data_IF_064645530769
#
_entry.id   IF_064645530769
#
_cell.length_a   1.000
_cell.length_b   1.000
_cell.length_c   1.000
_cell.angle_alpha   90.00
_cell.angle_beta   90.00
_cell.angle_gamma   90.00
#
_symmetry.space_group_name_H-M   'P 1'
#
loop_
_entity.id
_entity.type
_entity.pdbx_description
1 polymer ?
#
# COMPACT_ATOMS: atom_id res chain seq x y z
N UNK A 1 62.38 -4.47 -80.15
CA UNK A 1 62.55 -5.07 -79.06
C UNK A 1 61.92 -4.42 -78.36
N UNK A 2 62.14 -2.93 -77.91
CA UNK A 2 61.62 -1.78 -77.06
C UNK A 2 60.18 -1.37 -76.67
N UNK A 3 59.96 -1.79 -77.98
CA UNK A 3 58.44 -1.20 -77.96
C UNK A 3 57.44 -2.61 -78.08
N UNK A 4 58.13 -3.25 -78.30
CA UNK A 4 57.15 -4.70 -78.06
C UNK A 4 56.95 -4.85 -76.35
N UNK A 5 58.21 -5.06 -75.62
CA UNK A 5 58.37 -4.55 -74.55
C UNK A 5 57.08 -3.57 -73.05
N UNK A 6 56.99 -2.20 -74.38
CA UNK A 6 56.53 -1.25 -73.97
C UNK A 6 54.71 -1.69 -73.89
N UNK A 7 54.44 -1.95 -75.14
CA UNK A 7 52.79 -2.56 -75.40
C UNK A 7 52.71 -4.22 -74.94
N UNK A 8 53.28 -4.81 -74.13
CA UNK A 8 53.07 -5.72 -73.47
C UNK A 8 53.18 -5.75 -71.51
N UNK A 9 52.94 -4.60 -71.46
CA UNK A 9 52.63 -3.79 -69.96
C UNK A 9 51.34 -3.17 -69.80
N UNK A 10 50.95 -4.47 -69.00
CA UNK A 10 49.10 -4.91 -68.40
C UNK A 10 48.97 -3.78 -67.50
N UNK A 11 49.73 -2.87 -66.80
CA UNK A 11 49.13 -1.94 -65.35
C UNK A 11 47.88 -1.77 -65.79
N UNK A 12 47.47 -0.57 -66.47
CA UNK A 12 45.70 -0.50 -66.59
C UNK A 12 44.94 -1.65 -66.72
N UNK A 13 44.90 -3.22 -67.51
CA UNK A 13 44.32 -3.75 -67.39
C UNK A 13 44.25 -4.57 -66.23
N UNK A 14 45.48 -4.69 -65.16
CA UNK A 14 45.55 -5.10 -63.88
C UNK A 14 44.69 -4.11 -62.66
N UNK A 15 45.01 -3.02 -62.79
CA UNK A 15 44.22 -2.51 -62.41
C UNK A 15 42.78 -2.02 -62.12
N UNK A 16 42.18 -2.54 -63.84
CA UNK A 16 40.55 -2.59 -63.88
C UNK A 16 40.38 -3.91 -63.25
N UNK A 17 40.91 -5.29 -63.64
CA UNK A 17 40.46 -6.52 -63.19
C UNK A 17 40.40 -6.73 -61.72
N UNK A 18 41.41 -5.89 -60.67
CA UNK A 18 40.95 -5.51 -59.65
C UNK A 18 39.62 -4.89 -59.09
N UNK A 19 39.84 -3.52 -59.52
CA UNK A 19 38.21 -2.74 -59.55
C UNK A 19 37.20 -3.84 -59.72
N UNK A 20 36.86 -4.64 -60.73
CA UNK A 20 36.17 -5.54 -61.11
C UNK A 20 35.88 -6.87 -59.88
N UNK A 21 36.98 -7.14 -59.12
CA UNK A 21 37.06 -8.27 -58.12
C UNK A 21 36.05 -6.93 -57.16
N UNK A 22 37.17 -6.18 -56.15
CA UNK A 22 36.83 -5.09 -55.32
C UNK A 22 34.97 -5.02 -55.37
N UNK A 23 34.80 -4.80 -56.69
CA UNK A 23 33.01 -4.26 -56.89
C UNK A 23 32.47 -5.37 -56.83
N UNK A 24 32.40 -6.60 -57.29
CA UNK A 24 32.01 -7.74 -56.98
C UNK A 24 31.76 -8.27 -55.38
N UNK A 25 32.71 -8.11 -54.47
CA UNK A 25 32.71 -8.34 -53.40
C UNK A 25 32.14 -7.00 -52.52
N UNK A 26 31.90 -5.74 -53.29
CA UNK A 26 31.55 -4.17 -52.21
C UNK A 26 29.93 -5.34 -52.51
N UNK A 27 29.50 -5.60 -53.57
CA UNK A 27 27.96 -6.03 -54.08
C UNK A 27 27.49 -7.53 -53.03
N UNK A 28 28.48 -8.54 -53.44
CA UNK A 28 27.87 -9.04 -52.16
C UNK A 28 28.59 -9.02 -50.94
N UNK A 29 28.40 -8.02 -50.39
CA UNK A 29 28.05 -7.77 -48.97
C UNK A 29 27.82 -7.40 -48.17
N UNK A 30 26.72 -8.74 -47.55
CA UNK A 30 24.99 -8.41 -46.94
C UNK A 30 24.81 -7.72 -46.00
N UNK A 31 26.32 -6.73 -45.06
CA UNK A 31 25.65 -5.92 -44.15
C UNK A 31 25.65 -4.82 -44.29
N UNK A 32 26.65 -4.23 -45.27
CA UNK A 32 26.77 -2.84 -45.78
C UNK A 32 25.13 -2.59 -46.23
N UNK A 33 24.65 -0.79 -46.18
CA UNK A 33 23.76 -0.40 -46.30
C UNK A 33 24.21 0.09 -47.94
N UNK A 34 23.10 0.78 -48.49
CA UNK A 34 22.97 1.03 -49.98
C UNK A 34 24.59 2.12 -50.17
N UNK A 35 24.16 3.18 -49.23
CA UNK A 35 25.36 4.35 -49.18
C UNK A 35 26.64 3.99 -49.21
N UNK A 36 26.55 3.32 -48.25
CA UNK A 36 27.94 2.42 -47.98
C UNK A 36 28.67 2.09 -49.13
N UNK A 37 27.72 0.52 -50.05
CA UNK A 37 28.27 0.01 -51.27
C UNK A 37 28.68 1.49 -52.35
N UNK A 38 27.47 2.13 -52.54
CA UNK A 38 28.02 3.15 -53.34
C UNK A 38 28.84 4.10 -53.36
N UNK A 39 29.29 4.62 -52.09
CA UNK A 39 30.53 5.21 -51.35
C UNK A 39 31.64 4.43 -51.95
N UNK A 40 31.96 3.10 -51.33
CA UNK A 40 33.09 2.29 -51.54
C UNK A 40 33.70 1.84 -53.30
N UNK A 41 32.29 1.49 -54.01
CA UNK A 41 32.16 1.29 -55.24
C UNK A 41 32.62 2.96 -55.75
N UNK A 42 32.30 4.60 -55.29
CA UNK A 42 32.87 5.24 -55.81
C UNK A 42 34.55 5.55 -55.31
N UNK A 43 34.96 5.40 -53.97
CA UNK A 43 36.40 4.95 -53.84
C UNK A 43 37.38 3.60 -55.31
N UNK A 44 36.87 2.61 -55.06
CA UNK A 44 36.91 1.94 -56.45
C UNK A 44 37.88 2.35 -57.78
N UNK A 45 36.60 3.18 -58.03
CA UNK A 45 36.52 3.97 -59.43
C UNK A 45 37.74 5.15 -59.25
N UNK A 46 37.34 5.55 -58.44
CA UNK A 46 38.87 6.42 -58.13
C UNK A 46 40.36 6.32 -57.94
N UNK A 47 40.58 4.95 -57.60
CA UNK A 47 41.62 4.09 -57.60
C UNK A 47 42.50 4.30 -58.84
N UNK A 48 43.43 4.13 -58.63
CA UNK A 48 44.35 4.41 -59.69
C UNK A 48 45.72 3.09 -60.20
N UNK A 49 45.59 3.01 -58.81
CA UNK A 49 46.59 1.62 -58.54
C UNK A 49 46.09 0.06 -58.08
N UNK A 50 46.58 -1.11 -58.39
CA UNK A 50 46.16 -2.55 -57.40
C UNK A 50 46.21 -2.27 -56.03
N UNK A 51 47.16 -1.60 -55.79
CA UNK A 51 46.99 -1.59 -54.20
C UNK A 51 46.18 -0.18 -53.39
N UNK A 52 46.14 0.94 -54.21
CA UNK A 52 45.13 1.48 -53.88
C UNK A 52 43.43 0.55 -53.77
N UNK A 53 42.84 0.24 -55.10
CA UNK A 53 42.38 -0.84 -54.59
C UNK A 53 41.77 -1.57 -54.05
N UNK A 54 43.41 -2.64 -53.66
CA UNK A 54 43.26 -3.31 -52.84
C UNK A 54 43.23 -2.82 -51.34
N UNK A 55 43.20 -1.94 -50.79
CA UNK A 55 43.08 -1.27 -49.64
C UNK A 55 41.79 -0.56 -49.83
N UNK A 56 40.84 -0.52 -50.72
CA UNK A 56 39.35 0.04 -50.44
C UNK A 56 38.69 -1.75 -50.33
N UNK A 57 39.07 -2.67 -51.02
CA UNK A 57 38.76 -3.98 -50.83
C UNK A 57 38.69 -4.21 -49.44
N UNK A 58 39.75 -4.39 -48.97
CA UNK A 58 40.13 -4.45 -47.48
C UNK A 58 39.01 -3.37 -46.06
N UNK A 59 39.19 -2.49 -46.43
CA UNK A 59 38.12 -1.68 -46.05
C UNK A 59 36.41 -1.92 -46.28
N UNK A 60 36.16 -2.73 -47.31
CA UNK A 60 34.97 -2.76 -47.49
C UNK A 60 34.67 -4.02 -46.58
N UNK A 61 35.86 -4.77 -46.56
CA UNK A 61 35.57 -6.13 -45.79
C UNK A 61 35.33 -6.11 -44.33
N UNK A 62 36.31 -5.06 -43.71
CA UNK A 62 36.17 -5.02 -42.30
C UNK A 62 34.61 -4.08 -41.76
N UNK A 63 34.21 -3.10 -43.03
CA UNK A 63 33.13 -2.25 -42.62
C UNK A 63 32.39 -3.25 -42.22
N UNK A 64 32.01 -4.41 -43.76
CA UNK A 64 31.32 -5.17 -43.35
C UNK A 64 30.67 -6.15 -41.99
N UNK A 65 32.16 -6.51 -41.94
CA UNK A 65 32.37 -7.45 -40.34
C UNK A 65 31.87 -6.68 -39.55
N UNK A 66 32.47 -5.36 -39.35
CA UNK A 66 31.73 -4.33 -38.47
C UNK A 66 29.99 -4.24 -38.15
N UNK A 67 29.53 -4.05 -39.34
CA UNK A 67 28.15 -3.83 -39.79
C UNK A 67 27.50 -5.08 -38.98
N UNK A 68 28.16 -6.22 -39.31
CA UNK A 68 27.44 -7.67 -39.33
C UNK A 68 27.48 -7.36 -37.48
N UNK A 69 28.46 -7.09 -36.87
CA UNK A 69 28.62 -7.08 -35.15
C UNK A 69 27.59 -6.00 -34.84
N UNK A 70 27.46 -4.79 -35.00
CA UNK A 70 26.43 -3.54 -35.02
C UNK A 70 25.31 -4.54 -35.14
N UNK A 71 24.18 -4.98 -36.14
CA UNK A 71 23.45 -5.61 -36.18
C UNK A 71 23.26 -6.53 -35.36
N UNK A 72 23.78 -7.59 -34.91
CA UNK A 72 23.83 -8.21 -33.62
C UNK A 72 23.80 -7.83 -32.43
N UNK A 73 24.98 -6.53 -32.04
CA UNK A 73 25.00 -6.30 -30.71
C UNK A 73 23.57 -5.72 -30.36
N UNK A 74 23.16 -4.78 -31.73
CA UNK A 74 21.66 -4.12 -31.16
C UNK A 74 20.63 -5.47 -31.71
N UNK A 75 20.08 -6.24 -31.96
CA UNK A 75 19.25 -7.24 -31.99
C UNK A 75 18.27 -7.63 -31.00
N UNK A 76 18.76 -7.55 -29.90
CA UNK A 76 18.05 -7.49 -28.45
C UNK A 76 17.48 -6.07 -27.74
N UNK A 77 17.64 -5.29 -29.04
CA UNK A 77 16.81 -4.03 -28.12
C UNK A 77 15.93 -3.97 -27.89
N UNK A 78 14.61 -4.93 -28.33
CA UNK A 78 12.87 -4.83 -27.70
C UNK A 78 13.12 -5.70 -26.63
N UNK A 79 14.03 -6.32 -26.06
CA UNK A 79 13.69 -7.30 -25.07
C UNK A 79 14.91 -6.78 -23.95
N UNK A 80 16.01 -5.69 -23.85
CA UNK A 80 16.28 -5.14 -23.73
C UNK A 80 15.34 -3.67 -22.53
N UNK A 81 14.97 -3.50 -23.37
CA UNK A 81 13.82 -2.21 -22.89
C UNK A 81 12.77 -2.75 -22.33
N UNK A 82 12.35 -4.23 -22.44
CA UNK A 82 11.22 -4.67 -21.46
C UNK A 82 11.50 -5.28 -20.12
N UNK A 83 13.04 -5.34 -20.49
CA UNK A 83 13.38 -5.86 -19.07
C UNK A 83 13.26 -4.89 -17.80
N UNK A 84 13.27 -5.63 -16.69
CA UNK A 84 12.99 -5.06 -15.53
C UNK A 84 14.46 -3.76 -15.22
N UNK A 85 15.81 -4.11 -15.97
CA UNK A 85 17.29 -3.53 -15.25
C UNK A 85 16.88 -2.49 -16.57
N UNK A 86 16.39 -2.18 -17.48
CA UNK A 86 16.30 -1.26 -18.35
C UNK A 86 14.84 0.00 -17.47
N UNK A 87 13.71 -0.77 -17.34
CA UNK A 87 12.61 -0.16 -17.03
C UNK A 87 12.86 0.30 -15.44
N UNK A 88 13.67 0.05 -14.84
CA UNK A 88 13.95 0.99 -12.86
C UNK A 88 14.88 1.70 -13.31
N UNK A 89 16.13 1.42 -14.27
CA UNK A 89 17.09 2.04 -14.26
C UNK A 89 16.87 3.77 -14.32
N UNK A 90 17.90 4.06 -14.15
CA UNK A 90 17.87 5.94 -14.01
C UNK A 90 17.47 6.64 -15.50
N UNK A 91 16.83 7.75 -14.95
CA UNK A 91 16.18 8.16 -16.86
C UNK A 91 17.55 8.54 -17.85
N UNK A 92 18.39 8.86 -16.86
CA UNK A 92 19.96 9.28 -17.53
C UNK A 92 20.73 8.28 -18.29
N UNK A 93 20.25 7.14 -17.95
CA UNK A 93 20.88 5.63 -18.56
C UNK A 93 20.35 4.74 -18.68
N UNK A 94 18.70 5.09 -19.08
CA UNK A 94 17.73 4.76 -20.17
C UNK A 94 18.14 5.70 -21.71
N UNK A 95 18.24 6.72 -21.12
CA UNK A 95 18.72 7.72 -22.45
C UNK A 95 19.24 7.35 -23.17
N UNK A 96 20.98 7.58 -22.14
CA UNK A 96 22.06 6.89 -22.52
C UNK A 96 21.70 5.90 -23.77
N UNK A 97 21.55 4.50 -23.03
CA UNK A 97 20.96 3.74 -24.23
C UNK A 97 19.85 3.76 -25.41
N UNK A 98 19.01 4.97 -25.45
CA UNK A 98 18.23 4.46 -26.26
C UNK A 98 19.05 5.49 -27.23
N UNK A 99 19.87 7.04 -27.19
CA UNK A 99 20.55 7.57 -27.71
C UNK A 99 21.43 6.29 -28.79
N UNK A 100 22.55 5.60 -27.85
CA UNK A 100 23.42 5.08 -28.23
C UNK A 100 22.55 3.78 -29.28
N UNK A 101 21.47 3.30 -28.92
CA UNK A 101 20.89 2.48 -30.00
C UNK A 101 20.06 2.82 -31.28
N UNK A 102 19.92 4.27 -30.85
CA UNK A 102 19.07 4.97 -32.26
C UNK A 102 20.52 5.68 -33.76
N UNK A 103 21.91 5.84 -32.48
CA UNK A 103 22.83 5.91 -33.50
C UNK A 103 23.63 4.77 -34.03
N UNK A 104 22.96 3.65 -34.00
CA UNK A 104 23.29 2.36 -34.50
C UNK A 104 22.61 1.85 -35.49
N UNK A 105 21.32 2.41 -34.94
CA UNK A 105 19.98 2.36 -36.20
C UNK A 105 20.49 3.07 -37.64
N UNK A 106 20.96 4.58 -37.28
CA UNK A 106 20.83 5.44 -38.38
C UNK A 106 22.49 4.74 -38.93
N UNK A 107 23.08 4.56 -38.35
CA UNK A 107 24.70 3.50 -39.21
C UNK A 107 24.32 2.27 -40.22
N UNK A 108 22.94 1.51 -39.81
CA UNK A 108 22.65 0.66 -40.00
C UNK A 108 21.99 0.83 -40.95
N UNK A 109 20.76 1.87 -41.20
CA UNK A 109 20.35 2.57 -42.17
C UNK A 109 20.81 3.70 -43.23
N UNK A 110 22.26 3.77 -43.25
CA UNK A 110 23.30 5.01 -44.08
C UNK A 110 22.28 6.34 -43.97
N UNK A 111 21.68 6.63 -42.57
CA UNK A 111 20.66 8.14 -42.84
C UNK A 111 21.17 8.69 -41.79
N UNK A 112 21.42 10.01 -41.53
CA UNK A 112 21.16 10.51 -42.45
C UNK A 112 22.96 10.78 -43.38
N UNK A 113 24.11 10.28 -42.48
CA UNK A 113 25.02 10.56 -42.89
C UNK A 113 25.83 8.82 -43.13
N UNK A 114 26.83 8.65 -44.62
CA UNK A 114 27.13 7.62 -44.97
C UNK A 114 28.42 7.43 -43.88
N UNK A 115 28.82 6.74 -43.30
CA UNK A 115 30.10 6.25 -42.24
C UNK A 115 30.55 4.78 -43.17
N UNK A 116 32.05 5.07 -44.17
CA UNK A 116 32.43 3.72 -44.24
C UNK A 116 33.68 3.67 -43.77
N UNK A 117 33.91 4.27 -42.67
CA UNK A 117 35.39 4.40 -41.47
C UNK A 117 34.83 3.06 -40.56
N UNK A 118 35.56 1.72 -40.84
CA UNK A 118 34.88 0.18 -39.54
C UNK A 118 35.03 0.84 -37.99
N UNK A 119 36.25 1.25 -37.83
CA UNK A 119 36.31 1.79 -36.76
C UNK A 119 35.30 2.65 -35.84
N UNK A 120 34.22 3.65 -36.88
CA UNK A 120 33.71 4.24 -36.18
C UNK A 120 31.69 3.32 -36.23
N UNK A 121 31.90 2.44 -36.79
CA UNK A 121 30.86 1.02 -36.65
C UNK A 121 31.16 0.54 -35.52
N UNK A 122 32.69 0.13 -35.22
CA UNK A 122 33.19 -0.27 -34.04
C UNK A 122 32.68 0.28 -32.74
N UNK A 123 33.17 1.68 -32.72
CA UNK A 123 32.94 2.83 -31.92
C UNK A 123 31.21 3.07 -31.34
N UNK A 124 30.41 2.64 -32.44
CA UNK A 124 28.54 2.61 -31.73
C UNK A 124 28.35 1.48 -31.35
N UNK A 125 28.39 0.29 -31.43
CA UNK A 125 28.87 -0.96 -31.04
C UNK A 125 29.03 -0.95 -29.77
N UNK A 126 30.35 -0.73 -29.54
CA UNK A 126 31.24 -0.40 -27.84
C UNK A 126 30.01 0.67 -27.09
N UNK A 127 29.58 1.46 -27.60
CA UNK A 127 28.78 2.34 -27.12
C UNK A 127 27.38 1.86 -26.53
N UNK A 128 26.69 0.97 -27.41
CA UNK A 128 25.58 0.31 -27.29
C UNK A 128 26.10 -0.58 -25.93
N UNK A 129 27.25 -1.34 -25.75
CA UNK A 129 27.68 -2.60 -25.42
C UNK A 129 27.66 -1.71 -23.58
N UNK A 130 28.14 -0.48 -23.60
CA UNK A 130 28.67 0.24 -22.41
C UNK A 130 27.24 0.45 -21.93
N UNK A 131 26.36 1.37 -22.58
CA UNK A 131 25.25 1.99 -22.12
C UNK A 131 24.36 0.85 -21.63
N UNK A 132 24.09 -0.13 -22.31
CA UNK A 132 23.49 -1.31 -21.75
C UNK A 132 24.31 -2.01 -20.37
N UNK A 133 25.50 -1.99 -20.27
CA UNK A 133 26.48 -2.34 -19.18
C UNK A 133 25.86 -1.36 -17.49
N UNK A 134 25.70 -0.60 -18.21
CA UNK A 134 25.48 1.03 -17.20
C UNK A 134 24.51 1.00 -16.85
N UNK A 135 23.13 0.31 -17.27
CA UNK A 135 21.74 0.01 -17.03
C UNK A 135 21.83 -0.48 -15.73
N UNK A 136 20.90 0.18 -14.44
CA UNK A 136 21.09 -0.11 -13.69
C UNK A 136 20.14 -0.44 -12.55
N UNK A 137 18.63 -1.03 -13.07
CA UNK A 137 17.48 -1.17 -12.85
C UNK A 137 17.32 -2.14 -11.43
N UNK A 138 18.20 -3.34 -11.82
CA UNK A 138 18.26 -4.70 -10.85
C UNK A 138 18.65 -4.14 -9.94
N UNK A 139 19.99 -3.07 -9.63
CA UNK A 139 20.15 -2.46 -8.03
C UNK A 139 19.44 -1.86 -7.55
N UNK A 140 18.82 -0.77 -8.55
CA UNK A 140 17.80 -0.03 -8.04
C UNK A 140 16.31 -0.64 -7.45
N UNK A 141 16.01 -1.81 -8.06
CA UNK A 141 15.00 -2.41 -7.11
C UNK A 141 15.46 -3.26 -5.91
N UNK A 142 16.12 -3.38 -6.21
CA UNK A 142 16.78 -4.38 -4.62
C UNK A 142 17.43 -3.35 -3.78
N UNK A 143 17.73 -2.10 -4.12
CA UNK A 143 17.61 -0.91 -2.81
C UNK A 143 16.00 -0.75 -2.48
N UNK A 144 15.21 -0.52 -3.34
CA UNK A 144 13.75 -0.29 -3.11
C UNK A 144 13.44 -1.18 -2.21
N UNK A 145 13.09 -2.57 -2.56
CA UNK A 145 13.10 -3.70 -1.52
C UNK A 145 13.33 -3.37 -0.06
N UNK A 146 14.96 -3.11 -0.26
CA UNK A 146 15.48 -3.06 1.26
C UNK A 146 15.18 -2.10 2.19
N UNK A 147 14.79 -0.90 1.60
CA UNK A 147 14.31 0.56 2.24
C UNK A 147 12.65 0.14 2.46
N UNK A 148 12.03 -0.27 1.55
CA UNK A 148 10.83 -0.92 1.98
C UNK A 148 10.08 -1.27 3.09
N UNK A 149 11.20 -2.85 2.78
CA UNK A 149 11.21 -3.97 4.00
C UNK A 149 11.71 -3.32 5.17
N UNK A 150 12.66 -2.56 5.65
CA UNK A 150 13.25 -1.17 6.83
C UNK A 150 12.04 -0.71 6.93
N UNK A 151 11.16 -0.19 6.40
CA UNK A 151 10.38 0.73 6.69
C UNK A 151 9.09 0.47 6.99
N UNK A 152 8.22 -1.05 6.97
CA UNK A 152 7.72 -1.58 7.24
C UNK A 152 8.13 -2.30 8.60
N UNK A 153 9.57 -2.45 8.82
CA UNK A 153 9.42 -3.28 9.91
C UNK A 153 9.66 -2.06 10.76
N UNK A 154 9.97 -0.96 10.51
CA UNK A 154 9.38 0.44 11.79
C UNK A 154 8.26 0.94 11.87
N UNK A 155 7.29 -0.17 11.69
CA UNK A 155 5.43 0.07 11.55
C UNK A 155 5.02 -0.33 13.22
N UNK A 156 4.71 0.56 13.93
CA UNK A 156 4.44 -0.49 15.84
C UNK A 156 3.24 -1.01 15.51
N UNK A 157 2.44 -0.75 14.90
CA UNK A 157 1.13 -1.40 14.89
C UNK A 157 0.52 -2.31 14.03
N UNK A 158 1.04 -2.53 12.97
CA UNK A 158 0.68 -4.20 12.18
C UNK A 158 1.24 -5.50 12.91
N UNK A 159 0.08 -6.34 12.98
CA UNK A 159 0.30 -7.54 13.74
C UNK A 159 2.02 -8.54 12.88
N UNK A 160 2.16 -9.64 13.34
CA UNK A 160 3.60 -10.26 12.78
C UNK A 160 3.08 -10.45 10.94
N UNK A 161 2.02 -11.13 11.31
CA UNK A 161 1.54 -12.54 9.59
C UNK A 161 1.45 -11.33 9.10
N UNK A 162 0.74 -9.52 8.81
CA UNK A 162 0.46 -8.58 8.02
C UNK A 162 2.08 -8.27 7.86
N UNK A 163 3.00 -8.21 8.37
CA UNK A 163 4.70 -7.90 8.14
C UNK A 163 5.42 -9.15 7.35
N UNK A 164 4.40 -10.29 7.52
CA UNK A 164 5.27 -11.71 6.81
C UNK A 164 4.87 -11.33 5.01
N UNK A 165 3.23 -11.14 5.29
CA UNK A 165 2.50 -10.89 3.91
C UNK A 165 3.19 -9.46 3.43
N UNK A 166 3.10 -8.77 3.52
CA UNK A 166 4.06 -7.60 3.15
C UNK A 166 5.10 -7.95 2.53
N UNK A 167 6.09 -8.70 3.01
CA UNK A 167 7.45 -9.05 2.65
C UNK A 167 7.59 -9.96 1.96
N UNK A 168 6.58 -10.84 1.62
CA UNK A 168 5.88 -11.40 0.32
C UNK A 168 6.10 -10.81 -0.89
N UNK A 169 5.03 -10.07 -0.52
CA UNK A 169 5.00 -8.89 -1.69
C UNK A 169 5.98 -8.30 -2.12
N UNK A 170 6.65 -7.67 -1.19
CA UNK A 170 8.03 -7.11 -1.94
C UNK A 170 9.14 -7.72 -2.39
N UNK A 171 8.98 -9.22 -1.69
CA UNK A 171 10.24 -10.28 -2.57
C UNK A 171 9.65 -10.27 -3.85
N UNK A 172 8.09 -10.53 -3.79
CA UNK A 172 7.41 -10.67 -5.46
C UNK A 172 7.29 -9.54 -6.34
N UNK A 173 7.85 -8.36 -6.05
CA UNK A 173 7.86 -6.98 -6.82
C UNK A 173 8.98 -6.95 -8.06
N UNK A 174 8.42 -6.58 -9.27
CA UNK A 174 9.46 -6.37 -10.04
C UNK A 174 9.86 -5.38 -10.61
N UNK A 175 9.09 -4.30 -10.26
CA UNK A 175 9.09 -2.82 -10.38
C UNK A 175 9.14 -1.86 -9.14
N UNK A 176 10.15 -1.17 -9.63
CA UNK A 176 10.23 0.09 -7.80
C UNK A 176 9.01 0.54 -8.08
N UNK A 177 8.11 1.18 -8.66
CA UNK A 177 6.61 1.41 -8.43
C UNK A 177 5.75 0.40 -7.72
N UNK A 178 6.29 -0.92 -8.10
CA UNK A 178 5.03 -1.81 -7.05
C UNK A 178 6.12 -2.11 -5.77
N UNK A 179 6.92 -1.50 -5.77
CA UNK A 179 7.56 -1.56 -4.24
C UNK A 179 7.26 -0.72 -3.37
N UNK A 180 6.99 0.51 -4.08
CA UNK A 180 6.51 1.81 -3.05
C UNK A 180 5.11 1.72 -3.08
N UNK A 181 4.36 1.13 -3.57
CA UNK A 181 2.36 0.57 -3.66
C UNK A 181 2.90 -0.07 -2.68
N UNK A 182 3.41 -0.51 -1.98
CA UNK A 182 3.49 -2.12 -1.04
C UNK A 182 3.58 -1.10 0.57
N UNK A 183 4.73 -0.16 -0.19
CA UNK A 183 5.05 0.60 1.52
C UNK A 183 3.96 1.11 1.91
N UNK A 184 3.02 2.15 0.45
CA UNK A 184 1.85 3.34 0.52
C UNK A 184 0.85 2.01 1.72
N UNK A 185 0.67 0.56 0.69
CA UNK A 185 -0.43 0.03 1.67
C UNK A 185 -0.10 -0.44 2.65
N UNK A 186 0.60 -0.42 3.25
CA UNK A 186 1.44 -1.65 4.33
C UNK A 186 1.21 0.27 5.62
N UNK A 187 1.68 1.61 5.16
CA UNK A 187 1.14 2.70 5.97
C UNK A 187 -0.18 2.87 6.63
N UNK A 188 -0.92 2.54 5.63
CA UNK A 188 -2.48 3.00 5.37
C UNK A 188 -2.88 1.56 6.05
N UNK A 189 -2.37 0.53 6.03
CA UNK A 189 -2.78 -0.54 6.87
C UNK A 189 -2.33 -0.37 8.36
N UNK A 190 -1.61 -0.02 8.68
CA UNK A 190 -0.91 0.50 10.41
C UNK A 190 -1.63 1.81 10.59
N UNK A 191 -2.21 2.36 9.98
CA UNK A 191 -2.94 3.65 10.33
C UNK A 191 -4.08 3.32 11.42
N UNK A 192 -4.99 2.31 10.14
CA UNK A 192 -5.68 1.56 10.34
C UNK A 192 -6.00 0.61 11.78
N UNK A 193 -4.84 0.09 11.55
CA UNK A 193 -4.56 -0.87 13.47
C UNK A 193 -4.60 -0.38 14.33
N UNK A 194 -3.93 1.28 14.36
CA UNK A 194 -3.44 2.20 15.33
C UNK A 194 -4.87 2.53 15.79
N UNK A 195 -5.43 3.09 15.08
CA UNK A 195 -6.88 3.41 14.99
C UNK A 195 -7.68 2.64 15.82
N UNK A 196 -7.51 1.34 15.76
CA UNK A 196 -8.73 0.21 16.52
C UNK A 196 -7.94 0.31 17.31
N UNK A 197 -6.80 -0.23 17.61
CA UNK A 197 -5.84 -0.03 19.29
C UNK A 197 -6.10 0.70 20.35
N UNK A 198 -6.44 1.60 19.76
CA UNK A 198 -6.99 3.18 20.40
C UNK A 198 -8.34 3.59 20.80
N UNK A 199 -9.23 2.70 20.01
CA UNK A 199 -10.48 2.77 20.16
C UNK A 199 -10.78 1.60 21.09
N UNK A 200 -9.66 0.39 21.04
CA UNK A 200 -10.28 -0.34 22.39
C UNK A 200 -9.59 -0.31 23.72
N UNK A 201 -8.81 0.58 23.60
CA UNK A 201 -7.91 0.75 24.76
C UNK A 201 -8.73 1.26 25.89
N UNK A 202 -9.94 1.90 26.09
CA UNK A 202 -10.44 2.35 27.03
C UNK A 202 -12.04 0.99 27.49
N UNK A 203 -11.42 -0.06 27.02
CA UNK A 203 -12.22 -1.16 27.38
C UNK A 203 -12.57 -1.58 28.85
N UNK A 204 -11.93 -1.38 29.55
CA UNK A 204 -12.06 -1.55 30.97
C UNK A 204 -12.78 -0.75 32.09
N UNK A 205 -12.45 0.52 31.45
CA UNK A 205 -13.24 1.96 31.98
C UNK A 205 -14.74 1.64 31.21
N UNK A 206 -15.03 1.48 30.25
CA UNK A 206 -16.45 0.57 29.86
C UNK A 206 -17.30 0.12 30.80
N UNK A 207 -16.35 -1.12 30.98
CA UNK A 207 -16.57 -2.32 31.26
C UNK A 207 -17.02 -2.39 33.50
N UNK A 208 -16.61 -1.43 33.53
CA UNK A 208 -16.48 -1.20 34.85
C UNK A 208 -17.80 0.32 35.14
N UNK A 209 -18.21 0.57 33.98
CA UNK A 209 -18.99 1.75 34.25
C UNK A 209 -20.72 0.82 34.64
N UNK A 210 -21.55 2.03 35.27
CA UNK A 210 -22.75 1.62 35.61
C UNK A 210 -23.13 1.45 33.98
N UNK A 211 -23.02 2.75 33.13
CA UNK A 211 -24.08 2.61 31.82
C UNK A 211 -23.78 1.17 31.05
N UNK A 212 -22.71 0.56 31.09
CA UNK A 212 -22.43 -1.21 30.75
C UNK A 212 -23.29 -2.22 32.23
N UNK A 213 -22.82 -1.89 33.11
CA UNK A 213 -23.55 -2.68 34.22
C UNK A 213 -25.12 -2.47 34.06
N UNK A 214 -25.46 -1.94 34.09
CA UNK A 214 -26.92 -1.66 33.97
C UNK A 214 -27.82 -1.73 32.29
N UNK A 215 -26.89 -2.35 31.66
CA UNK A 215 -27.61 -1.80 30.25
C UNK A 215 -28.12 -3.38 30.49
N UNK A 216 -29.09 -3.39 29.17
CA UNK A 216 -29.82 -4.66 28.38
C UNK A 216 -28.65 -5.47 28.26
N UNK A 217 -28.77 -7.12 28.55
CA UNK A 217 -27.95 -7.97 28.55
C UNK A 217 -27.46 -8.49 26.52
N UNK A 218 -28.28 -7.79 25.69
CA UNK A 218 -27.91 -8.17 24.54
C UNK A 218 -27.30 -7.13 24.30
N UNK A 219 -27.10 -5.52 24.45
CA UNK A 219 -26.31 -4.94 24.40
C UNK A 219 -24.84 -4.42 25.03
N UNK A 220 -24.80 -5.38 26.26
CA UNK A 220 -23.84 -5.53 26.73
C UNK A 220 -22.77 -6.83 25.88
N UNK A 221 -23.62 -7.74 25.00
CA UNK A 221 -23.26 -8.97 24.35
C UNK A 221 -22.64 -8.09 23.26
N UNK A 222 -23.31 -7.13 22.41
CA UNK A 222 -22.87 -6.70 21.18
C UNK A 222 -21.25 -6.03 21.43
N UNK A 223 -21.72 -5.20 22.78
CA UNK A 223 -20.09 -4.64 22.57
C UNK A 223 -18.98 -5.47 23.02
N UNK A 224 -19.23 -6.50 24.37
CA UNK A 224 -17.84 -7.43 24.22
C UNK A 224 -17.52 -8.31 23.03
N UNK A 225 -18.64 -8.64 22.47
CA UNK A 225 -18.39 -9.09 20.73
C UNK A 225 -17.76 -8.43 19.54
N UNK A 226 -18.01 -7.18 19.72
CA UNK A 226 -17.36 -5.90 19.14
C UNK A 226 -16.14 -5.65 19.34
N UNK A 227 -15.83 -5.82 21.04
CA UNK A 227 -13.66 -5.83 21.55
C UNK A 227 -13.31 -6.55 21.44
N UNK A 228 -14.07 -7.77 21.55
CA UNK A 228 -13.43 -9.52 21.03
C UNK A 228 -13.04 -9.68 19.63
N UNK A 229 -13.91 -8.79 18.70
CA UNK A 229 -13.62 -9.32 17.57
C UNK A 229 -12.60 -8.18 17.03
N UNK A 230 -12.12 -7.10 17.18
CA UNK A 230 -11.25 -6.25 17.13
C UNK A 230 -9.97 -6.57 17.50
N UNK A 231 -9.88 -6.79 19.16
CA UNK A 231 -8.79 -8.31 19.76
C UNK A 231 -8.27 -8.93 18.86
N UNK A 232 -9.30 -9.61 18.20
CA UNK A 232 -9.07 -10.75 17.06
C UNK A 232 -7.72 -10.18 15.97
N UNK A 233 -8.63 -9.04 15.30
CA UNK A 233 -7.65 -8.52 14.06
C UNK A 233 -6.08 -7.84 14.83
N UNK A 234 -6.11 -7.32 15.99
CA UNK A 234 -4.97 -7.04 16.72
C UNK A 234 -4.02 -8.40 16.48
N UNK A 235 -4.24 -9.38 17.05
CA UNK A 235 -3.78 -10.66 17.45
C UNK A 235 -3.72 -11.79 16.17
N UNK A 236 -3.73 -11.74 14.90
CA UNK A 236 -3.82 -12.55 14.32
C UNK A 236 -2.74 -12.85 13.51
N UNK A 237 -2.23 -14.17 14.08
CA UNK A 237 -0.56 -14.86 13.78
C UNK A 237 -0.98 -15.67 12.55
N UNK A 238 -2.10 -16.02 12.28
CA UNK A 238 -2.33 -16.98 10.58
C UNK A 238 -3.35 -16.45 9.14
N UNK A 239 -3.05 -16.11 7.92
CA UNK A 239 -4.16 -15.31 7.10
C UNK A 239 -4.91 -14.16 7.77
N UNK A 240 -3.74 -12.85 8.08
CA UNK A 240 -4.15 -11.69 8.47
C UNK A 240 -5.33 -11.47 7.61
N UNK A 241 -5.86 -10.32 7.68
CA UNK A 241 -6.22 -9.07 7.33
C UNK A 241 -5.73 -8.34 7.10
N UNK A 242 -5.63 -8.14 5.48
CA UNK A 242 -4.82 -7.08 4.92
C UNK A 242 -5.43 -5.76 4.54
N UNK A 243 -6.67 -5.87 4.54
CA UNK A 243 -7.53 -4.09 4.14
C UNK A 243 -8.61 -3.61 4.95
N UNK A 244 -7.67 -2.26 4.91
CA UNK A 244 -7.68 -1.52 5.93
C UNK A 244 -9.33 -1.38 6.41
N UNK A 245 -10.05 -0.99 5.41
CA UNK A 245 -11.63 -1.16 5.30
C UNK A 245 -12.04 -2.00 6.36
N UNK A 246 -11.90 -3.36 6.48
CA UNK A 246 -12.70 -4.54 7.37
C UNK A 246 -11.76 -4.18 8.57
N UNK A 247 -10.56 -3.67 8.90
CA UNK A 247 -10.01 -2.95 10.45
C UNK A 247 -11.32 -2.03 10.99
N UNK A 248 -11.13 -0.51 9.89
CA UNK A 248 -12.42 0.26 10.27
C UNK A 248 -13.69 -0.01 10.59
N UNK A 249 -13.93 -0.80 9.56
CA UNK A 249 -15.50 -1.64 10.30
C UNK A 249 -15.36 -1.74 11.25
N UNK A 250 -14.58 -2.91 12.09
CA UNK A 250 -14.48 -3.60 13.60
C UNK A 250 -14.80 -2.38 14.36
N UNK A 251 -13.61 -0.95 14.37
CA UNK A 251 -13.74 -0.41 15.38
C UNK A 251 -15.12 0.63 15.10
N UNK A 252 -15.49 0.71 13.90
CA UNK A 252 -16.89 1.54 13.98
C UNK A 252 -17.59 0.40 14.73
N UNK A 253 -17.99 -1.07 14.55
CA UNK A 253 -18.40 -1.39 15.47
C UNK A 253 -18.31 -1.45 16.73
N UNK A 254 -17.22 -1.27 17.00
CA UNK A 254 -16.96 -1.32 18.91
C UNK A 254 -17.84 -0.04 19.07
N UNK A 255 -17.44 0.86 19.19
CA UNK A 255 -17.98 2.90 19.04
C UNK A 255 -19.94 2.99 19.09
N UNK A 256 -20.13 2.04 17.60
CA UNK A 256 -21.83 1.79 17.46
C UNK A 256 -22.16 1.13 18.86
N UNK A 257 -21.73 -0.18 19.25
CA UNK A 257 -22.02 -1.10 20.65
C UNK A 257 -22.08 -0.43 22.03
N UNK A 258 -20.74 1.04 21.73
CA UNK A 258 -20.82 1.30 23.01
C UNK A 258 -21.75 2.26 23.52
N UNK A 259 -21.53 3.16 22.11
CA UNK A 259 -23.07 4.15 22.33
C UNK A 259 -24.33 3.59 22.34
N UNK A 260 -24.66 2.23 21.71
CA UNK A 260 -25.89 1.42 22.06
C UNK A 260 -26.16 1.27 23.70
N UNK A 261 -25.25 1.26 24.63
CA UNK A 261 -25.35 0.78 26.40
C UNK A 261 -26.57 1.81 26.24
N UNK A 262 -26.96 1.36 26.87
CA UNK A 262 -28.21 1.89 27.59
C UNK A 262 -28.14 1.77 29.23
N UNK A 263 -27.41 1.58 29.96
CA UNK A 263 -27.43 1.95 31.68
C UNK A 263 -27.84 2.99 32.61
N UNK A 264 -27.42 3.77 31.58
CA UNK A 264 -27.86 5.13 32.14
C UNK A 264 -29.02 5.65 32.18
N UNK A 265 -29.69 5.33 31.06
CA UNK A 265 -31.02 5.34 30.72
C UNK A 265 -31.96 4.82 31.25
N UNK A 266 -31.62 3.28 31.46
CA UNK A 266 -32.51 2.48 33.05
C UNK A 266 -32.42 3.07 34.04
N UNK A 267 -30.90 3.85 34.67
CA UNK A 267 -30.98 3.93 35.78
C UNK A 267 -32.15 5.30 35.59
N UNK A 268 -32.04 6.38 34.85
CA UNK A 268 -32.52 7.47 34.90
C UNK A 268 -34.10 6.82 34.65
N UNK A 269 -35.02 6.14 34.32
CA UNK A 269 -36.08 5.65 33.91
C UNK A 269 -36.39 4.64 35.23
N UNK A 270 -35.59 4.27 35.92
CA UNK A 270 -35.71 3.61 37.31
C UNK A 270 -36.25 4.67 38.26
N UNK A 271 -35.35 5.44 37.89
CA UNK A 271 -35.34 6.42 39.09
C UNK A 271 -36.86 7.35 39.19
N UNK A 272 -37.22 7.77 37.87
CA UNK A 272 -38.46 8.66 37.51
C UNK A 272 -39.46 7.25 38.27
N UNK A 273 -39.51 6.33 37.58
CA UNK A 273 -40.42 5.26 38.19
C UNK A 273 -40.39 5.07 40.15
N UNK A 274 -39.37 5.06 40.78
CA UNK A 274 -39.69 4.82 42.16
C UNK A 274 -40.01 6.57 42.68
N UNK A 275 -39.90 7.88 41.87
CA UNK A 275 -40.19 9.19 42.18
C UNK A 275 -41.93 8.85 41.89
N UNK A 276 -42.28 8.51 40.85
CA UNK A 276 -43.88 8.28 40.42
C UNK A 276 -44.43 7.45 41.79
N UNK A 277 -43.70 5.95 42.27
CA UNK A 277 -44.26 5.40 43.25
C UNK A 277 -44.24 6.16 44.42
N UNK A 278 -43.33 7.11 44.75
CA UNK A 278 -43.41 7.65 46.14
C UNK A 278 -44.50 8.80 46.13
N UNK A 279 -44.34 9.08 45.31
CA UNK A 279 -46.06 9.93 45.09
C UNK A 279 -47.40 9.29 45.24
N UNK A 280 -47.42 8.58 45.10
CA UNK A 280 -48.67 7.45 45.31
C UNK A 280 -48.66 6.50 46.63
N UNK A 281 -47.77 6.66 47.41
CA UNK A 281 -47.56 6.59 48.88
C UNK A 281 -48.15 7.88 50.03
N UNK A 282 -49.44 7.37 50.42
CA UNK A 282 -50.89 8.34 50.92
C UNK A 282 -50.34 8.60 52.26
N UNK A 283 -49.67 7.51 53.45
CA UNK A 283 -49.61 7.85 54.92
C UNK A 283 -48.10 8.36 55.24
N UNK A 284 -47.40 8.87 53.78
CA UNK A 284 -46.23 9.29 54.04
C UNK A 284 -46.60 10.95 54.11
N UNK A 285 -45.73 11.88 54.95
CA UNK A 285 -45.46 13.45 55.16
C UNK A 285 -44.79 14.00 54.01
N UNK A 286 -44.65 15.07 54.13
CA UNK A 286 -43.66 15.99 52.72
C UNK A 286 -42.59 15.96 53.26
N UNK A 287 -41.76 15.94 54.26
CA UNK A 287 -40.37 15.52 54.73
C UNK A 287 -40.48 14.23 54.35
N UNK A 288 -40.62 12.96 54.68
CA UNK A 288 -40.26 12.08 54.79
C UNK A 288 -40.10 11.83 53.13
N UNK A 289 -41.42 11.85 52.12
CA UNK A 289 -41.13 12.13 50.97
C UNK A 289 -40.44 12.80 50.34
N UNK A 290 -39.95 14.09 50.72
CA UNK A 290 -38.88 14.66 50.18
C UNK A 290 -37.15 14.44 50.27
N UNK A 291 -37.16 13.72 51.68
CA UNK A 291 -35.93 12.73 52.33
C UNK A 291 -36.07 11.43 50.98
N UNK A 292 -37.18 10.96 50.71
CA UNK A 292 -36.82 9.70 49.88
C UNK A 292 -36.90 10.10 48.39
N UNK A 293 -37.44 10.98 47.85
CA UNK A 293 -36.94 11.75 46.63
C UNK A 293 -35.34 11.70 46.42
N UNK A 294 -34.88 12.71 47.70
CA UNK A 294 -33.39 13.16 47.37
C UNK A 294 -32.40 11.37 47.26
N UNK A 295 -33.02 10.92 47.92
CA UNK A 295 -32.36 9.51 48.12
C UNK A 295 -32.41 8.96 46.52
N UNK A 296 -33.19 8.96 46.04
CA UNK A 296 -33.73 7.91 44.56
C UNK A 296 -32.50 8.71 43.48
N UNK A 297 -32.28 10.52 43.62
CA UNK A 297 -32.15 11.45 42.85
C UNK A 297 -30.63 11.05 43.32
N UNK A 298 -30.34 10.11 44.02
CA UNK A 298 -29.06 10.31 44.79
C UNK A 298 -27.93 8.63 44.54
N UNK A 299 -29.11 8.01 44.34
CA UNK A 299 -28.86 6.57 44.08
C UNK A 299 -27.84 6.35 42.86
N UNK A 300 -26.80 5.72 42.86
CA UNK A 300 -25.80 5.55 41.85
C UNK A 300 -26.17 4.45 40.74
N UNK A 301 -26.74 3.24 41.34
CA UNK A 301 -27.24 2.66 40.63
C UNK A 301 -28.63 2.10 40.46
N UNK A 302 -29.55 1.03 39.32
CA UNK A 302 -30.75 0.57 39.94
C UNK A 302 -31.28 -0.52 41.36
N UNK A 303 -30.13 -0.44 41.79
CA UNK A 303 -29.93 -1.59 43.31
C UNK A 303 -30.71 -0.76 44.08
N UNK A 304 -29.94 0.25 44.04
CA UNK A 304 -29.65 1.23 45.18
C UNK A 304 -31.25 2.27 45.16
N UNK A 305 -31.58 2.41 43.63
CA UNK A 305 -33.24 2.77 43.60
C UNK A 305 -34.43 2.18 44.32
N UNK A 306 -34.25 0.47 43.76
CA UNK A 306 -34.99 -0.42 44.66
C UNK A 306 -35.09 -0.45 45.73
N UNK A 307 -33.78 -0.37 46.36
CA UNK A 307 -33.68 0.09 47.43
C UNK A 307 -34.48 0.99 48.55
N UNK A 308 -34.61 2.06 47.82
CA UNK A 308 -35.04 3.25 48.16
C UNK A 308 -36.18 3.39 47.91
N UNK A 309 -37.09 2.82 47.25
CA UNK A 309 -38.57 2.51 46.91
C UNK A 309 -38.93 1.44 47.81
N UNK A 310 -38.25 0.09 48.11
CA UNK A 310 -38.66 -0.73 48.89
C UNK A 310 -38.69 0.06 50.29
N UNK A 311 -38.00 0.99 50.81
CA UNK A 311 -37.99 1.78 52.17
C UNK A 311 -38.93 2.53 52.54
N UNK A 312 -39.41 3.05 51.03
CA UNK A 312 -40.36 4.12 51.34
C UNK A 312 -41.82 3.36 51.66
N UNK A 313 -41.91 1.85 50.84
CA UNK A 313 -43.43 0.85 51.17
C UNK A 313 -43.41 0.56 52.52
N UNK A 314 -42.06 0.20 52.45
CA UNK A 314 -41.87 -0.29 54.11
C UNK A 314 -42.49 0.46 55.56
N UNK A 315 -41.99 2.36 54.74
CA UNK A 315 -42.12 3.46 55.86
C UNK A 315 -43.54 3.62 56.05
N UNK A 316 -44.41 3.28 54.71
CA UNK A 316 -45.06 4.01 54.51
C UNK A 316 -46.71 3.05 54.97
N UNK A 317 -46.25 1.66 55.15
CA UNK A 317 -47.05 1.03 55.78
C UNK A 317 -47.01 1.24 57.56
N UNK A 318 -45.60 1.36 57.77
CA UNK A 318 -45.06 1.85 59.33
C UNK A 318 -46.24 3.21 59.73
N UNK A 319 -46.55 3.94 58.51
CA UNK A 319 -46.84 5.23 58.97
C UNK A 319 -48.47 5.06 58.91
N UNK A 320 -49.37 3.91 58.04
CA UNK A 320 -50.07 3.67 58.31
C UNK A 320 -50.79 3.47 59.59
N UNK A 321 -50.11 2.37 60.56
CA UNK A 321 -50.29 1.85 61.42
C UNK A 321 -50.34 1.93 62.23
N UNK A 322 -49.39 3.44 62.15
CA UNK A 322 -49.39 4.78 63.10
C UNK A 322 -50.25 5.37 63.14
N UNK A 323 -50.91 5.66 61.74
CA UNK A 323 -52.17 6.84 61.75
C UNK A 323 -53.71 6.24 62.34
N UNK A 324 -53.82 4.85 62.10
CA UNK A 324 -54.58 3.47 62.63
C UNK A 324 -54.35 4.18 64.45
N UNK A 325 -53.05 3.91 64.91
CA UNK A 325 -53.35 3.82 66.60
C UNK A 325 -53.60 4.79 67.22
N UNK A 326 -52.99 5.69 65.86
CA UNK A 326 -53.71 7.52 66.91
C UNK A 326 -55.05 7.84 66.29
N UNK A 327 -56.07 7.17 65.59
CA UNK A 327 -57.25 6.86 65.30
C UNK A 327 -57.93 5.98 66.53
N UNK A 328 -57.79 5.35 66.54
CA UNK A 328 -58.14 4.66 67.58
C UNK A 328 -57.99 4.96 69.17
N UNK A 329 -56.95 5.42 69.47
CA UNK A 329 -56.68 6.13 71.09
C UNK A 329 -57.49 7.49 70.49
N UNK A 330 -57.90 8.42 69.37
CA UNK A 330 -58.55 9.49 69.56
C UNK A 330 -60.09 9.06 69.63
N UNK A 331 -60.56 7.57 68.63
CA UNK A 331 -62.10 6.83 69.05
C UNK A 331 -62.10 6.23 70.75
N UNK A 332 -61.01 5.81 71.35
CA UNK A 332 -61.11 5.73 72.73
C UNK A 332 -61.15 6.62 73.44
N UNK A 333 -60.37 7.71 73.73
CA UNK A 333 -60.83 8.80 74.09
C UNK A 333 -62.18 9.62 73.96
N UNK A 334 -62.83 9.61 73.09
CA UNK A 334 -64.39 10.06 72.77
C UNK A 334 -65.56 9.26 73.35
N UNK A 335 -64.60 7.57 73.90
CA UNK A 335 -65.80 6.88 74.00
C UNK A 335 -66.53 7.30 75.54
N UNK A 336 -67.83 6.84 75.35
CA UNK A 336 -68.73 6.97 76.82
C UNK A 336 -67.79 6.11 77.84
N UNK A 337 -66.92 4.32 77.57
CA UNK A 337 -66.59 4.00 78.44
C UNK A 337 -65.10 4.85 78.98
N UNK A 338 -64.34 5.60 78.22
CA UNK A 338 -63.37 6.79 79.01
C UNK A 338 -63.90 8.04 79.44
N UNK A 339 -65.06 8.40 78.76
CA UNK A 339 -65.55 9.50 79.05
C UNK A 339 -66.13 9.61 81.10
N UNK A 340 -66.71 8.49 81.02
CA UNK A 340 -67.46 8.24 82.47
C UNK A 340 -66.86 7.49 83.52
N UNK A 341 -65.78 7.20 83.16
CA UNK A 341 -64.62 6.26 84.20
C UNK A 341 -64.49 7.28 85.60
N UNK A 342 -64.66 6.45 86.54
CA UNK A 342 -64.08 6.94 87.57
C UNK A 342 -62.61 6.70 88.42
#
# INVERSE_FOLDING_TARGET
QVNAAKQALNGNANVQHAKDEATALINSSNDLNQAQKDALKQQVQNATTVAGVNNVKQTAQELNNAMTQLKQGIADKEQTKADGNFVNADPDKQNAYKQAVAKAEALISGTPDVVVTPSEITAALNKVTQAKNDLNGNTNLAKAKQNVQHAIDQLPNLNQAQRDEYNKQITQATLVPNVNAIQQAATTLNDAMTQLKQGIANKAQIKGSENYHDADTDKQTAYDNAVTKAEELLKQTTNPTMDPNTIQQALTKVNDTNQALNGNQKLADAKQAAKTNLGTLDHLNDAQKQALTTQVEQAPDIATVNNVKQNAQNLNNAMTNLSNALQDKTETLNSINFTDAD
#
